data_IF_568795682847
#
_entry.id   IF_568795682847
#
_cell.length_a   1.000
_cell.length_b   1.000
_cell.length_c   1.000
_cell.angle_alpha   90.00
_cell.angle_beta   90.00
_cell.angle_gamma   90.00
#
_symmetry.space_group_name_H-M   'P 1'
#
loop_
_entity.id
_entity.type
_entity.pdbx_description
1 polymer ?
#
# COMPACT_ATOMS: atom_id res chain seq x y z
N UNK A 1 1.92 -29.26 -13.34
CA UNK A 1 2.19 -28.62 -14.52
C UNK A 1 3.75 -28.11 -14.02
N UNK A 2 4.43 -28.20 -14.99
CA UNK A 2 5.74 -28.16 -15.12
C UNK A 2 5.91 -26.30 -15.16
N UNK A 3 6.93 -25.55 -14.51
CA UNK A 3 7.40 -24.45 -14.99
C UNK A 3 8.67 -24.76 -16.17
N UNK A 4 8.08 -23.59 -17.36
CA UNK A 4 9.50 -23.96 -18.57
C UNK A 4 10.71 -22.67 -18.41
N UNK A 5 11.67 -22.74 -17.97
CA UNK A 5 12.88 -21.77 -17.73
C UNK A 5 13.61 -21.53 -19.32
N UNK A 6 13.42 -20.85 -20.34
CA UNK A 6 13.71 -20.71 -21.62
C UNK A 6 14.07 -18.85 -22.30
N UNK A 7 15.13 -18.24 -21.80
CA UNK A 7 15.60 -16.97 -21.95
C UNK A 7 16.57 -16.61 -21.17
N UNK A 8 17.83 -17.26 -21.14
CA UNK A 8 18.95 -16.56 -20.70
C UNK A 8 20.14 -17.24 -21.58
N UNK A 9 20.67 -16.20 -22.89
CA UNK A 9 21.55 -16.66 -23.19
C UNK A 9 21.81 -15.25 -23.94
N UNK A 10 22.91 -14.22 -23.80
CA UNK A 10 24.30 -13.96 -24.56
C UNK A 10 24.98 -12.67 -23.80
N UNK A 11 26.08 -13.47 -23.45
CA UNK A 11 27.32 -13.24 -24.52
C UNK A 11 28.40 -12.33 -24.33
N UNK A 12 29.18 -13.06 -23.41
CA UNK A 12 30.74 -12.40 -23.04
C UNK A 12 31.55 -11.76 -24.58
N UNK A 13 31.61 -10.41 -24.64
CA UNK A 13 32.46 -9.58 -25.22
C UNK A 13 33.34 -9.13 -24.75
N UNK A 14 34.85 -9.79 -24.83
CA UNK A 14 36.38 -9.13 -24.74
C UNK A 14 36.46 -8.20 -25.64
N UNK A 15 36.70 -7.12 -25.28
CA UNK A 15 37.70 -5.51 -26.08
C UNK A 15 38.04 -5.19 -25.14
N UNK A 16 39.73 -5.19 -24.97
CA UNK A 16 40.52 -4.77 -25.61
C UNK A 16 40.97 -3.44 -26.20
N UNK A 17 41.16 -2.40 -25.39
CA UNK A 17 42.51 -0.90 -25.55
C UNK A 17 42.73 -0.18 -24.56
N UNK A 18 43.75 -0.21 -23.84
CA UNK A 18 44.59 0.77 -24.01
C UNK A 18 43.96 2.15 -22.95
N UNK A 19 44.40 2.43 -22.05
CA UNK A 19 46.32 3.07 -21.69
C UNK A 19 45.92 4.81 -22.01
N UNK A 20 45.87 5.47 -20.88
CA UNK A 20 46.52 6.38 -20.10
C UNK A 20 47.02 6.58 -18.63
N UNK A 21 48.54 6.01 -18.34
CA UNK A 21 49.05 6.39 -17.27
C UNK A 21 48.89 7.91 -16.75
N UNK A 22 49.09 7.75 -15.23
CA UNK A 22 49.26 9.11 -14.34
C UNK A 22 49.75 8.47 -13.12
N UNK A 23 51.53 7.95 -12.99
CA UNK A 23 51.85 7.94 -11.94
C UNK A 23 52.64 9.22 -11.31
N UNK A 24 53.13 9.66 -10.46
CA UNK A 24 53.94 10.45 -9.80
C UNK A 24 54.76 10.29 -9.46
N UNK A 25 56.22 10.47 -8.89
CA UNK A 25 56.83 10.76 -8.12
C UNK A 25 58.11 11.01 -8.54
N UNK A 26 58.63 12.58 -8.50
CA UNK A 26 59.86 12.63 -7.41
C UNK A 26 61.17 12.13 -7.36
N UNK A 27 62.11 12.96 -7.85
CA UNK A 27 63.34 12.82 -6.99
C UNK A 27 64.14 13.67 -7.86
N UNK A 28 64.80 14.59 -7.46
CA UNK A 28 66.01 15.22 -7.66
C UNK A 28 66.63 16.37 -8.43
N UNK A 29 66.76 17.49 -7.28
CA UNK A 29 67.83 18.39 -7.40
C UNK A 29 67.73 19.86 -8.39
N UNK A 30 68.43 20.64 -7.44
CA UNK A 30 69.33 21.64 -7.99
C UNK A 30 68.31 23.09 -8.60
N UNK A 31 67.67 23.68 -7.37
CA UNK A 31 68.36 25.19 -7.10
C UNK A 31 67.63 26.14 -8.20
N UNK A 32 66.88 27.47 -7.54
CA UNK A 32 67.17 28.97 -7.68
C UNK A 32 65.75 29.54 -8.36
N UNK A 33 65.50 30.64 -8.07
CA UNK A 33 64.57 31.56 -8.18
C UNK A 33 62.92 31.14 -8.06
N UNK A 34 62.09 32.17 -7.99
CA UNK A 34 62.29 33.11 -7.22
C UNK A 34 60.62 34.05 -7.25
N UNK A 35 59.81 34.08 -6.36
CA UNK A 35 58.91 35.15 -6.17
C UNK A 35 58.08 35.14 -7.32
N UNK A 36 56.75 35.24 -6.76
CA UNK A 36 55.51 36.17 -6.59
C UNK A 36 54.03 35.41 -6.97
N UNK A 37 52.89 35.21 -6.10
CA UNK A 37 51.65 35.09 -5.93
C UNK A 37 51.04 36.54 -7.41
N UNK A 38 49.71 35.68 -7.68
CA UNK A 38 48.97 37.26 -8.05
C UNK A 38 47.43 36.06 -7.19
N UNK A 39 46.67 36.31 -6.78
CA UNK A 39 45.28 36.61 -6.13
C UNK A 39 44.66 37.39 -6.98
N UNK A 40 43.74 36.49 -8.10
CA UNK A 40 42.84 36.97 -9.06
C UNK A 40 41.77 36.39 -8.72
N UNK A 41 40.74 37.39 -8.24
CA UNK A 41 39.52 37.63 -8.67
C UNK A 41 38.37 36.44 -9.28
N UNK A 42 37.33 36.44 -8.32
CA UNK A 42 35.85 35.83 -8.01
C UNK A 42 35.57 35.51 -9.50
N UNK A 43 34.80 34.17 -9.76
CA UNK A 43 33.95 33.99 -10.89
C UNK A 43 33.29 33.24 -10.53
N UNK A 44 32.48 33.93 -9.84
CA UNK A 44 30.57 33.15 -9.25
C UNK A 44 30.10 31.98 -10.37
N UNK A 45 30.69 31.02 -9.97
CA UNK A 45 30.38 30.03 -11.09
C UNK A 45 28.93 29.31 -10.13
N UNK A 46 27.81 29.69 -10.83
CA UNK A 46 26.62 29.33 -10.31
C UNK A 46 26.18 27.61 -10.98
N UNK A 47 26.76 26.73 -10.27
CA UNK A 47 26.61 25.65 -10.80
C UNK A 47 25.50 24.67 -10.25
N UNK A 48 24.51 24.52 -11.68
CA UNK A 48 23.42 23.88 -11.11
C UNK A 48 23.70 21.95 -11.23
N UNK A 49 23.51 21.72 -10.09
CA UNK A 49 23.63 19.83 -10.20
C UNK A 49 22.20 19.94 -10.18
N UNK A 50 22.01 19.31 -11.34
CA UNK A 50 20.60 18.47 -11.78
C UNK A 50 20.83 16.91 -11.86
N UNK A 51 20.74 16.68 -10.95
CA UNK A 51 20.23 14.76 -10.76
C UNK A 51 18.69 14.68 -11.05
N UNK A 52 18.52 14.06 -12.02
CA UNK A 52 17.32 13.35 -12.39
C UNK A 52 17.78 11.72 -12.61
N UNK A 53 17.72 11.25 -12.01
CA UNK A 53 17.75 10.12 -12.50
C UNK A 53 17.01 9.41 -11.15
N UNK A 54 15.97 9.86 -10.51
CA UNK A 54 14.78 8.87 -9.71
C UNK A 54 14.51 8.11 -10.51
N UNK A 55 13.75 6.88 -10.36
CA UNK A 55 13.40 5.47 -11.60
C UNK A 55 12.41 5.75 -10.52
N UNK A 56 11.12 5.34 -12.25
CA UNK A 56 9.50 5.30 -11.71
C UNK A 56 9.64 3.81 -11.40
N UNK A 57 9.49 3.90 -9.94
CA UNK A 57 9.47 2.89 -9.11
C UNK A 57 7.83 2.28 -9.86
N UNK A 58 7.63 1.26 -10.22
CA UNK A 58 6.60 0.29 -10.41
C UNK A 58 5.03 0.35 -9.20
N UNK A 59 4.60 1.33 -9.22
CA UNK A 59 3.64 0.98 -7.79
C UNK A 59 2.35 0.29 -8.29
N UNK A 60 2.99 -1.13 -7.96
CA UNK A 60 2.14 -2.06 -8.53
C UNK A 60 1.55 -3.14 -7.37
N UNK A 61 1.39 -2.43 -6.49
CA UNK A 61 0.67 -3.24 -5.33
C UNK A 61 -1.03 -3.04 -5.02
N UNK A 62 -1.91 -3.84 -5.43
CA UNK A 62 -2.98 -4.07 -5.16
C UNK A 62 -3.40 -5.59 -4.22
N UNK A 63 -4.35 -5.52 -3.60
CA UNK A 63 -4.96 -6.35 -2.61
C UNK A 63 -5.88 -6.55 -3.08
N UNK A 64 -6.70 -8.18 -2.78
CA UNK A 64 -7.25 -9.12 -2.87
C UNK A 64 -8.62 -8.50 -2.45
N UNK A 65 -9.66 -8.58 -2.98
CA UNK A 65 -11.19 -7.77 -2.82
C UNK A 65 -11.15 -8.61 -1.02
N UNK A 66 -12.27 -7.56 -0.30
CA UNK A 66 -12.32 -8.41 1.17
C UNK A 66 -14.00 -9.00 1.43
N UNK A 67 -14.36 -9.20 0.45
CA UNK A 67 -16.22 -9.04 -0.18
C UNK A 67 -16.95 -8.88 1.42
N UNK A 68 -16.42 -7.60 2.26
CA UNK A 68 -17.46 -7.08 2.64
C UNK A 68 -18.83 -6.68 2.30
N UNK A 69 -19.90 -6.13 2.93
CA UNK A 69 -21.25 -5.72 2.95
C UNK A 69 -21.93 -6.69 3.38
N UNK A 70 -23.56 -6.35 2.98
CA UNK A 70 -24.48 -6.92 3.85
C UNK A 70 -24.81 -8.74 2.68
N UNK A 71 -24.96 -8.98 3.63
CA UNK A 71 -25.48 -10.78 2.97
C UNK A 71 -26.70 -11.14 3.18
N UNK A 72 -27.92 -10.57 4.23
CA UNK A 72 -29.11 -10.37 4.42
C UNK A 72 -29.41 -8.94 3.89
N UNK A 73 -30.62 -8.90 3.39
CA UNK A 73 -31.39 -7.68 3.55
C UNK A 73 -32.49 -7.63 4.31
N UNK A 74 -33.36 -6.42 3.78
CA UNK A 74 -34.60 -6.51 4.92
C UNK A 74 -35.81 -7.78 4.41
N UNK A 75 -36.36 -7.97 5.30
CA UNK A 75 -37.61 -9.24 5.37
C UNK A 75 -36.76 -10.56 4.59
N UNK A 76 -35.61 -10.38 5.00
CA UNK A 76 -34.98 -11.90 4.41
C UNK A 76 -34.70 -12.64 6.03
N UNK A 77 -35.56 -14.15 5.49
CA UNK A 77 -35.57 -14.97 7.04
C UNK A 77 -34.21 -14.99 7.27
N UNK A 78 -33.63 -15.23 8.59
CA UNK A 78 -32.24 -15.47 9.12
C UNK A 78 -32.74 -16.76 10.80
N UNK A 79 -31.50 -17.78 10.53
CA UNK A 79 -31.20 -18.55 11.14
C UNK A 79 -29.88 -18.21 12.09
N UNK A 80 -30.47 -18.62 13.61
CA UNK A 80 -29.44 -18.03 14.48
C UNK A 80 -28.18 -18.34 14.19
N UNK A 81 -26.56 -17.33 13.68
CA UNK A 81 -25.51 -17.82 13.63
C UNK A 81 -25.21 -17.34 12.12
N UNK A 82 -26.27 -16.88 11.85
CA UNK A 82 -26.32 -16.14 9.98
C UNK A 82 -25.27 -14.54 9.98
N UNK A 83 -24.87 -14.61 9.16
CA UNK A 83 -24.02 -13.11 9.08
C UNK A 83 -25.05 -12.17 8.32
N UNK A 84 -25.53 -10.99 8.65
CA UNK A 84 -26.36 -10.09 8.15
C UNK A 84 -25.11 -9.12 7.14
N UNK A 85 -24.73 -8.56 8.04
CA UNK A 85 -23.46 -7.62 7.28
C UNK A 85 -22.11 -8.05 7.59
N UNK A 86 -21.19 -7.60 6.97
CA UNK A 86 -19.43 -7.34 7.04
C UNK A 86 -18.68 -6.32 6.65
N UNK A 87 -18.47 -5.40 7.98
CA UNK A 87 -18.13 -3.76 7.39
C UNK A 87 -16.78 -3.62 7.86
N UNK A 88 -16.72 -2.74 8.02
CA UNK A 88 -15.30 -1.76 8.60
C UNK A 88 -15.63 -0.51 9.20
N UNK A 89 -15.90 -0.68 10.82
CA UNK A 89 -16.18 -0.08 11.97
C UNK A 89 -17.81 -0.46 11.77
N UNK A 90 -18.27 0.45 12.66
CA UNK A 90 -20.18 0.29 12.86
C UNK A 90 -20.52 1.33 11.69
N UNK A 91 -20.49 1.28 10.45
CA UNK A 91 -21.64 1.71 9.81
C UNK A 91 -23.44 1.47 9.86
N UNK A 92 -23.63 -0.09 10.48
CA UNK A 92 -24.79 -0.43 11.12
C UNK A 92 -24.18 -0.64 12.48
N UNK A 93 -25.66 -0.68 13.19
CA UNK A 93 -25.37 -0.90 14.84
C UNK A 93 -26.04 -2.27 15.24
N UNK A 94 -25.95 -3.25 16.03
CA UNK A 94 -26.59 -4.28 16.55
C UNK A 94 -27.59 -3.73 17.19
N UNK A 95 -29.08 -3.91 16.79
CA UNK A 95 -30.15 -4.23 17.48
C UNK A 95 -30.85 -5.21 17.92
N UNK A 96 -32.14 -5.41 18.11
CA UNK A 96 -32.84 -6.74 18.99
C UNK A 96 -32.22 -7.86 18.62
N UNK A 97 -31.86 -9.11 18.83
CA UNK A 97 -31.35 -10.38 18.69
C UNK A 97 -30.68 -10.36 17.77
N UNK A 98 -29.70 -9.14 17.87
CA UNK A 98 -28.47 -9.52 16.67
C UNK A 98 -26.91 -9.16 17.74
N UNK A 99 -25.77 -9.67 17.45
CA UNK A 99 -24.87 -9.71 17.99
C UNK A 99 -23.75 -9.02 17.19
N UNK A 100 -22.24 -8.71 17.80
CA UNK A 100 -21.44 -7.72 16.93
C UNK A 100 -20.56 -8.52 17.48
N UNK A 101 -19.28 -9.04 16.05
CA UNK A 101 -18.36 -9.66 16.42
C UNK A 101 -16.91 -8.60 16.60
N UNK A 102 -15.92 -9.34 16.80
CA UNK A 102 -14.24 -8.46 17.21
C UNK A 102 -14.32 -7.93 15.96
N UNK A 103 -14.60 -8.04 14.59
CA UNK A 103 -14.47 -6.99 13.17
C UNK A 103 -15.28 -6.29 13.04
N UNK A 104 -16.69 -6.18 14.03
CA UNK A 104 -17.82 -5.42 13.61
C UNK A 104 -18.70 -6.21 12.62
N UNK A 105 -18.62 -7.59 12.81
CA UNK A 105 -19.54 -7.99 12.07
C UNK A 105 -21.00 -8.35 12.99
N UNK A 106 -21.98 -8.47 12.11
CA UNK A 106 -23.52 -8.53 12.70
C UNK A 106 -23.75 -10.03 12.14
N UNK A 107 -24.59 -10.42 13.50
CA UNK A 107 -24.86 -11.81 13.15
C UNK A 107 -26.65 -12.06 13.90
N UNK A 108 -27.03 -12.75 13.72
CA UNK A 108 -28.18 -13.03 14.15
C UNK A 108 -27.75 -14.04 15.46
N UNK A 109 -28.91 -13.58 16.56
CA UNK A 109 -28.88 -14.41 17.68
C UNK A 109 -30.25 -15.34 17.99
N UNK A 110 -31.47 -15.10 17.00
CA UNK A 110 -32.57 -15.66 17.03
C UNK A 110 -33.35 -16.25 15.62
N UNK A 111 -33.87 -16.84 15.07
CA UNK A 111 -34.53 -17.28 14.25
C UNK A 111 -36.02 -16.01 14.00
N UNK A 112 -35.70 -15.60 12.78
CA UNK A 112 -36.82 -14.45 12.64
C UNK A 112 -36.59 -13.58 11.17
N UNK A 113 -37.21 -12.58 11.10
CA UNK A 113 -36.59 -11.90 10.01
C UNK A 113 -35.95 -10.31 10.20
N UNK A 114 -35.32 -10.04 9.52
CA UNK A 114 -33.93 -8.75 9.48
C UNK A 114 -34.83 -7.77 9.13
N UNK A 115 -34.60 -6.79 10.38
CA UNK A 115 -35.15 -5.09 9.84
C UNK A 115 -34.42 -4.13 9.90
N UNK A 116 -33.84 -3.68 9.14
CA UNK A 116 -33.12 -2.07 9.20
C UNK A 116 -33.78 -1.19 9.15
N UNK A 117 -33.31 0.06 10.14
CA UNK A 117 -34.02 1.58 11.10
C UNK A 117 -32.95 2.06 11.26
N UNK A 118 -33.52 3.31 11.12
CA UNK A 118 -32.93 4.52 11.09
C UNK A 118 -33.44 5.07 12.25
N UNK A 119 -32.54 5.37 13.40
CA UNK A 119 -33.09 6.23 14.42
C UNK A 119 -33.16 7.88 14.24
N UNK A 120 -34.62 8.54 14.19
CA UNK A 120 -34.65 9.84 14.03
C UNK A 120 -33.88 10.79 14.67
N UNK A 121 -33.46 10.18 15.76
CA UNK A 121 -32.87 11.26 16.70
C UNK A 121 -31.36 11.28 16.50
N UNK A 122 -30.63 9.85 17.00
CA UNK A 122 -29.24 9.72 16.34
C UNK A 122 -28.85 9.88 14.77
N UNK A 123 -29.78 9.61 13.82
CA UNK A 123 -29.60 9.37 12.66
C UNK A 123 -28.30 7.95 12.35
N UNK A 124 -28.25 7.24 13.67
CA UNK A 124 -27.98 5.72 13.80
C UNK A 124 -28.43 4.87 12.51
N UNK A 125 -28.27 4.16 11.67
CA UNK A 125 -28.54 3.06 11.46
C UNK A 125 -28.68 1.62 12.57
N UNK A 126 -29.52 0.78 12.60
CA UNK A 126 -29.96 -0.43 13.52
C UNK A 126 -30.49 -1.72 12.61
N UNK A 127 -30.09 -2.50 12.64
CA UNK A 127 -30.41 -3.48 12.19
C UNK A 127 -30.72 -4.33 13.55
N UNK A 128 -31.98 -4.79 13.63
CA UNK A 128 -33.03 -5.85 14.63
C UNK A 128 -33.32 -7.10 13.65
N UNK A 129 -33.48 -8.17 14.71
CA UNK A 129 -34.02 -9.30 13.95
C UNK A 129 -35.19 -9.68 15.04
N UNK A 130 -36.68 -9.48 14.12
CA UNK A 130 -37.94 -9.65 14.13
C UNK A 130 -38.28 -10.79 14.46
N UNK A 131 -39.05 -11.94 15.49
CA UNK A 131 -39.16 -12.76 15.60
C UNK A 131 -40.42 -12.71 14.73
N UNK A 132 -41.06 -14.13 14.02
CA UNK A 132 -42.74 -14.06 13.79
C UNK A 132 -42.96 -14.58 15.09
N UNK A 133 -44.02 -14.20 15.74
CA UNK A 133 -44.80 -14.83 16.87
C UNK A 133 -45.74 -15.57 16.02
N UNK A 134 -44.96 -17.23 16.36
CA UNK A 134 -45.61 -18.64 16.21
C UNK A 134 -47.53 -17.93 16.55
N UNK A 135 -48.22 -18.31 15.44
CA UNK A 135 -49.68 -18.94 15.77
C UNK A 135 -49.77 -20.26 16.23
N UNK A 136 -49.55 -20.59 17.47
CA UNK A 136 -50.31 -21.57 18.15
C UNK A 136 -51.14 -22.72 17.41
#
# INVERSE_FOLDING_TARGET
MLRNPSKLGHVLNHFSEASVAAGAAHDGLSSLFCSTMPLAFSKLQLRWASKKQGGSTQNGRESQPKHLGCKLFDNNRCQPGNIIVRQRGTRFYPGENVGMGTDHTLFAKAHGFVRYETDARTKRRTISVVQAKGRA
#
